data_IF_438492716995
#
_entry.id   IF_438492716995
#
_cell.length_a   1.000
_cell.length_b   1.000
_cell.length_c   1.000
_cell.angle_alpha   90.00
_cell.angle_beta   90.00
_cell.angle_gamma   90.00
#
_symmetry.space_group_name_H-M   'P 1'
#
loop_
_entity.id
_entity.type
_entity.pdbx_description
1 polymer ?
#
# COMPACT_ATOMS: atom_id res chain seq x y z
N UNK A 1 -14.31 0.92 17.42
CA UNK A 1 -13.65 1.26 16.49
C UNK A 1 -13.03 -0.26 15.90
N UNK A 2 -13.09 -0.33 14.29
CA UNK A 2 -13.00 -1.74 14.20
C UNK A 2 -11.54 -1.74 13.97
N UNK A 3 -10.91 -2.96 14.88
CA UNK A 3 -9.68 -3.28 14.71
C UNK A 3 -9.45 -3.30 12.96
N UNK A 4 -9.29 -2.79 12.00
CA UNK A 4 -9.03 -2.86 10.46
C UNK A 4 -7.29 -2.96 10.87
N UNK A 5 -6.39 -3.84 10.56
CA UNK A 5 -4.96 -4.00 10.54
C UNK A 5 -4.58 -2.34 9.77
N UNK A 6 -3.49 -1.39 10.03
CA UNK A 6 -3.50 -0.37 9.45
C UNK A 6 -2.09 -0.51 8.11
N UNK A 7 -3.07 0.02 7.55
CA UNK A 7 -2.37 -0.26 5.86
C UNK A 7 -1.58 0.59 5.59
N UNK A 8 -0.35 0.39 4.62
CA UNK A 8 0.43 1.18 4.16
C UNK A 8 0.58 2.01 3.61
N UNK A 9 -1.01 2.34 3.32
CA UNK A 9 -1.36 3.90 2.80
C UNK A 9 -2.29 4.95 3.10
N UNK A 10 -2.24 4.31 4.67
CA UNK A 10 -2.81 5.02 6.06
C UNK A 10 -1.50 5.46 6.73
N UNK A 11 -2.18 6.84 7.82
CA UNK A 11 -0.82 6.99 8.15
C UNK A 11 -1.03 6.39 9.40
N UNK A 12 -0.02 5.97 10.19
CA UNK A 12 0.48 5.29 11.56
C UNK A 12 -0.12 6.55 12.36
N UNK A 13 -0.69 6.39 13.53
CA UNK A 13 -0.80 7.07 14.87
C UNK A 13 0.32 7.58 15.71
N UNK A 14 1.20 7.13 15.35
CA UNK A 14 2.62 7.51 15.83
C UNK A 14 3.59 6.79 14.85
N UNK A 15 5.00 7.26 15.15
CA UNK A 15 6.16 6.90 14.43
C UNK A 15 7.62 8.07 14.74
N UNK A 16 8.60 6.95 14.46
CA UNK A 16 9.93 7.83 15.28
C UNK A 16 10.31 8.02 13.69
N UNK A 17 11.11 9.06 13.87
CA UNK A 17 11.95 9.95 12.92
C UNK A 17 13.30 10.43 13.57
N UNK A 18 13.98 11.24 12.36
CA UNK A 18 15.01 12.51 12.57
C UNK A 18 14.91 13.77 12.01
N UNK A 19 15.23 14.87 13.09
CA UNK A 19 14.68 15.56 12.65
C UNK A 19 15.76 16.20 11.98
N UNK A 20 15.53 16.92 10.42
CA UNK A 20 16.43 17.16 9.28
C UNK A 20 17.57 17.61 9.30
N UNK A 21 17.71 18.96 10.06
CA UNK A 21 18.50 19.89 10.50
C UNK A 21 19.35 19.31 11.93
N UNK A 22 19.22 18.43 12.82
CA UNK A 22 19.66 18.36 13.84
C UNK A 22 20.59 16.70 14.11
N UNK A 23 19.83 16.04 13.15
CA UNK A 23 20.20 14.40 13.36
C UNK A 23 18.93 14.36 14.85
N UNK A 24 18.60 14.46 15.84
CA UNK A 24 17.93 14.58 16.88
C UNK A 24 16.59 13.64 16.73
N UNK A 25 16.64 12.33 17.44
CA UNK A 25 15.51 11.46 17.96
C UNK A 25 14.10 12.04 18.04
N UNK A 26 13.31 11.89 17.34
CA UNK A 26 11.84 12.81 17.63
C UNK A 26 10.54 11.45 17.03
N UNK A 27 9.93 11.78 18.20
CA UNK A 27 8.27 11.01 17.92
C UNK A 27 7.39 12.25 17.27
N UNK A 28 6.64 11.71 16.02
CA UNK A 28 5.36 12.33 15.25
C UNK A 28 4.09 11.57 15.72
N UNK A 29 3.33 12.57 16.20
CA UNK A 29 1.93 11.80 16.31
C UNK A 29 0.87 12.73 15.18
N UNK A 30 0.61 11.55 14.46
CA UNK A 30 -0.53 11.85 13.50
C UNK A 30 -1.87 13.14 14.08
N UNK A 31 -1.75 13.87 12.62
CA UNK A 31 -2.56 15.25 13.61
C UNK A 31 -2.14 16.55 14.21
N UNK A 32 -0.75 15.98 14.98
CA UNK A 32 -0.14 17.00 15.42
C UNK A 32 0.63 18.11 15.18
N UNK A 33 0.80 19.11 15.27
CA UNK A 33 1.98 20.20 14.83
C UNK A 33 3.29 19.67 15.68
N UNK A 34 4.12 20.19 14.55
CA UNK A 34 5.50 19.48 15.26
C UNK A 34 5.93 18.29 15.69
N UNK A 35 6.96 18.05 16.75
CA UNK A 35 7.54 16.85 17.14
C UNK A 35 7.74 17.05 19.02
N UNK A 36 7.75 15.85 19.23
CA UNK A 36 8.08 15.52 20.86
C UNK A 36 10.23 15.10 20.65
N UNK A 37 10.55 15.35 21.76
CA UNK A 37 11.68 14.50 21.57
C UNK A 37 12.09 13.53 22.06
N UNK A 38 12.59 12.75 21.97
CA UNK A 38 12.93 11.17 22.45
C UNK A 38 13.55 10.92 22.83
N UNK A 39 13.43 10.25 24.46
CA UNK A 39 14.23 10.20 25.25
C UNK A 39 15.44 9.42 25.02
N UNK A 40 15.17 8.25 24.09
CA UNK A 40 16.30 7.39 23.81
C UNK A 40 17.15 8.22 22.27
N UNK A 41 16.96 9.49 22.09
CA UNK A 41 18.13 10.36 21.43
C UNK A 41 19.58 9.81 21.71
N UNK A 42 20.54 9.72 21.22
CA UNK A 42 22.13 9.37 21.70
C UNK A 42 22.47 10.48 21.61
N UNK A 43 22.45 11.95 21.00
CA UNK A 43 23.02 12.92 20.46
C UNK A 43 23.54 12.89 19.25
N UNK A 44 23.68 11.26 18.43
CA UNK A 44 24.70 10.65 17.53
C UNK A 44 22.98 10.53 16.39
N UNK A 45 23.37 10.88 15.12
CA UNK A 45 22.38 10.92 13.91
C UNK A 45 22.39 9.70 13.28
N UNK A 46 23.62 9.15 13.16
CA UNK A 46 23.15 7.66 12.68
C UNK A 46 22.84 6.34 13.27
N UNK A 47 23.16 7.05 14.84
CA UNK A 47 22.52 5.90 16.10
C UNK A 47 21.22 6.41 15.97
N UNK A 48 20.62 7.56 16.03
CA UNK A 48 19.19 7.91 16.19
C UNK A 48 18.45 7.20 14.61
N UNK A 49 19.43 7.09 13.45
CA UNK A 49 18.47 6.81 12.53
C UNK A 49 18.22 5.45 12.03
N UNK A 50 19.05 4.51 12.92
CA UNK A 50 18.97 2.90 13.24
C UNK A 50 17.67 2.58 14.32
N UNK A 51 17.91 3.32 15.50
CA UNK A 51 16.61 3.53 16.52
C UNK A 51 15.21 3.94 15.83
N UNK A 52 15.14 4.70 15.00
CA UNK A 52 13.94 5.02 14.59
C UNK A 52 13.51 3.98 13.36
N UNK A 53 14.59 3.54 12.81
CA UNK A 53 14.25 2.19 11.41
C UNK A 53 13.72 1.38 12.10
N UNK A 54 15.00 0.84 13.33
CA UNK A 54 14.06 -0.30 13.70
C UNK A 54 13.19 -0.67 15.00
N UNK A 55 13.01 0.84 15.40
CA UNK A 55 11.37 0.96 16.04
C UNK A 55 10.29 0.78 15.06
N UNK A 56 10.50 1.35 13.84
CA UNK A 56 9.54 1.97 12.48
C UNK A 56 9.04 0.18 12.22
N UNK A 57 9.76 -0.43 11.90
CA UNK A 57 10.12 -1.51 11.29
C UNK A 57 9.22 -2.66 12.03
N UNK A 58 9.74 -3.03 13.29
CA UNK A 58 8.76 -3.61 14.05
C UNK A 58 7.28 -3.18 14.14
N UNK A 59 6.95 -1.86 14.12
CA UNK A 59 5.26 -1.77 14.04
C UNK A 59 4.88 -1.28 12.65
N UNK A 60 5.46 -2.30 11.79
CA UNK A 60 5.07 -2.33 10.29
C UNK A 60 4.97 -0.81 9.46
N UNK A 61 5.63 0.08 10.63
CA UNK A 61 5.52 1.68 9.51
C UNK A 61 6.88 1.75 8.61
N UNK A 62 6.28 1.61 7.08
CA UNK A 62 6.83 2.10 6.27
C UNK A 62 8.16 3.04 6.22
N UNK A 63 9.11 3.37 5.03
CA UNK A 63 9.41 4.59 5.02
C UNK A 63 8.79 6.11 4.05
N UNK A 64 7.76 5.63 3.57
CA UNK A 64 6.74 6.18 3.14
C UNK A 64 6.14 6.56 3.64
N UNK A 65 5.49 5.98 4.99
CA UNK A 65 4.69 6.47 6.01
C UNK A 65 5.43 7.14 6.88
N UNK A 66 6.94 7.13 7.14
CA UNK A 66 7.78 7.82 8.21
C UNK A 66 8.20 9.27 7.29
N UNK A 67 7.98 9.06 6.14
CA UNK A 67 7.98 10.38 5.55
C UNK A 67 7.31 11.03 5.34
N UNK A 68 5.60 10.59 5.11
CA UNK A 68 4.81 11.40 5.25
C UNK A 68 4.35 11.78 6.63
N UNK A 69 4.35 10.95 7.82
CA UNK A 69 4.34 11.58 9.29
C UNK A 69 5.18 12.79 9.27
N UNK A 70 6.30 12.90 8.56
CA UNK A 70 7.74 14.02 9.03
C UNK A 70 7.27 15.36 7.95
N UNK A 71 6.27 14.84 7.07
CA UNK A 71 6.04 16.35 6.14
C UNK A 71 5.02 17.13 6.81
N UNK A 72 3.48 15.76 7.27
CA UNK A 72 2.54 16.32 8.02
C UNK A 72 2.74 17.25 9.16
N UNK A 73 3.83 16.61 10.15
CA UNK A 73 4.19 17.07 11.15
C UNK A 73 4.92 18.95 11.07
N UNK A 74 5.67 19.03 9.79
CA UNK A 74 6.37 20.42 9.64
C UNK A 74 5.93 21.40 8.78
N UNK A 75 4.86 20.27 7.70
CA UNK A 75 4.26 21.44 6.83
C UNK A 75 2.54 21.59 6.70
N UNK A 76 2.37 20.81 7.77
CA UNK A 76 0.75 20.73 7.81
C UNK A 76 -0.25 19.33 7.53
N UNK A 77 -0.88 18.89 7.95
CA UNK A 77 -1.19 17.28 7.38
C UNK A 77 -2.03 17.25 6.35
N UNK A 78 -2.47 18.54 5.43
CA UNK A 78 -3.72 18.93 4.24
C UNK A 78 -2.48 19.11 3.66
N UNK A 79 -0.73 19.00 3.64
CA UNK A 79 -0.09 19.18 2.09
C UNK A 79 0.11 17.66 1.80
N UNK A 80 0.46 17.90 0.34
CA UNK A 80 0.58 16.32 -0.63
C UNK A 80 1.44 15.50 -0.22
N UNK A 81 2.56 15.83 0.45
CA UNK A 81 3.70 14.98 1.41
C UNK A 81 3.22 14.64 2.57
N UNK A 82 1.89 14.73 3.57
CA UNK A 82 1.49 13.89 4.51
C UNK A 82 0.71 12.74 3.77
N UNK A 83 0.72 12.50 2.84
CA UNK A 83 -0.01 11.70 2.33
C UNK A 83 0.83 10.02 2.17
N UNK A 84 0.64 9.26 2.43
CA UNK A 84 1.21 7.97 1.76
C UNK A 84 1.44 7.81 0.33
N UNK A 85 0.23 7.79 0.03
CA UNK A 85 0.00 7.69 -1.50
C UNK A 85 0.46 8.32 -2.16
N UNK A 86 0.43 9.81 -1.88
CA UNK A 86 1.49 10.54 -2.55
C UNK A 86 2.78 10.23 -3.52
N UNK A 87 3.54 9.58 -2.70
CA UNK A 87 4.62 8.79 -2.81
C UNK A 87 5.08 7.57 -3.68
N UNK A 88 3.87 7.28 -3.97
CA UNK A 88 3.25 5.75 -4.87
C UNK A 88 3.01 6.26 -6.21
N UNK A 89 1.88 7.74 -5.95
CA UNK A 89 1.65 8.54 -7.36
C UNK A 89 2.83 8.77 -8.23
N UNK A 90 3.86 9.36 -7.09
CA UNK A 90 5.12 10.02 -8.11
C UNK A 90 6.18 9.33 -8.70
N UNK A 91 6.08 7.51 -8.06
CA UNK A 91 7.39 6.80 -8.08
C UNK A 91 7.45 6.74 -9.74
N UNK A 92 8.73 6.30 -9.97
CA UNK A 92 9.44 6.56 -11.39
C UNK A 92 9.72 5.03 -11.20
N UNK A 93 9.35 4.41 -12.45
CA UNK A 93 9.52 3.13 -13.08
C UNK A 93 10.84 3.59 -13.57
N UNK A 94 11.78 2.09 -13.09
CA UNK A 94 13.16 2.49 -13.54
C UNK A 94 13.29 0.92 -14.21
N UNK A 95 13.16 -0.24 -13.93
CA UNK A 95 13.05 -1.01 -14.98
C UNK A 95 12.03 -2.75 -14.37
N UNK A 96 12.23 -3.66 -15.37
CA UNK A 96 11.70 -4.32 -14.99
C UNK A 96 12.77 -6.15 -14.88
N UNK A 97 13.18 -6.99 -13.81
CA UNK A 97 13.87 -8.02 -13.92
C UNK A 97 13.09 -9.44 -13.90
N UNK A 98 13.33 -10.26 -15.11
CA UNK A 98 13.31 -11.45 -15.10
C UNK A 98 14.26 -12.52 -13.82
N UNK A 99 13.37 -12.54 -12.80
CA UNK A 99 13.82 -13.42 -11.94
C UNK A 99 12.96 -14.85 -12.17
N UNK A 100 13.88 -15.76 -11.69
CA UNK A 100 13.86 -17.20 -11.33
C UNK A 100 14.00 -17.81 -9.52
N UNK A 101 13.29 -18.40 -8.87
CA UNK A 101 13.77 -18.53 -7.45
C UNK A 101 12.33 -18.52 -6.78
N UNK A 102 12.05 -18.80 -5.37
CA UNK A 102 11.16 -18.40 -4.58
C UNK A 102 10.49 -17.67 -4.22
N UNK A 103 8.96 -17.72 -3.72
CA UNK A 103 8.43 -16.48 -3.03
C UNK A 103 8.52 -17.23 -1.52
N UNK A 104 9.27 -16.55 -0.10
CA UNK A 104 8.68 -17.22 1.04
C UNK A 104 7.31 -17.01 1.42
N UNK A 105 6.76 -18.61 1.65
CA UNK A 105 5.42 -18.04 3.12
C UNK A 105 6.13 -17.09 4.28
N UNK A 106 4.76 -16.06 4.62
CA UNK A 106 5.11 -15.64 5.26
C UNK A 106 5.49 -15.96 7.04
N UNK A 107 4.55 -16.97 7.22
CA UNK A 107 4.22 -17.59 8.34
C UNK A 107 5.18 -19.47 8.50
N UNK A 108 5.12 -20.02 7.46
CA UNK A 108 5.14 -21.09 7.19
C UNK A 108 6.95 -21.53 6.79
N UNK A 109 7.54 -22.47 6.95
CA UNK A 109 8.90 -22.85 6.41
C UNK A 109 8.72 -23.30 4.90
N UNK A 110 7.94 -22.63 4.14
CA UNK A 110 7.61 -22.80 2.80
C UNK A 110 7.88 -21.91 1.81
N UNK A 111 7.95 -22.71 0.59
CA UNK A 111 8.68 -21.86 -0.52
C UNK A 111 7.74 -22.03 -2.19
N UNK A 112 7.41 -20.88 -2.67
CA UNK A 112 6.68 -21.01 -3.93
C UNK A 112 7.68 -21.04 -4.85
N UNK A 113 8.16 -21.95 -5.91
CA UNK A 113 8.38 -21.49 -7.49
C UNK A 113 8.01 -20.32 -8.03
N UNK A 114 8.96 -19.53 -8.53
CA UNK A 114 8.77 -18.20 -9.06
C UNK A 114 9.74 -17.97 -10.03
N UNK A 115 8.75 -17.93 -11.28
CA UNK A 115 9.94 -17.59 -12.61
C UNK A 115 8.77 -16.23 -13.18
N UNK A 116 9.51 -15.27 -13.00
CA UNK A 116 8.42 -14.39 -13.44
C UNK A 116 9.51 -12.88 -13.74
N UNK A 117 8.83 -11.65 -13.55
CA UNK A 117 9.10 -10.34 -13.54
C UNK A 117 9.19 -9.84 -11.79
N UNK A 118 10.13 -9.00 -11.52
CA UNK A 118 10.38 -7.72 -10.50
C UNK A 118 10.07 -6.66 -11.28
N UNK A 119 9.12 -5.88 -11.32
CA UNK A 119 8.89 -4.15 -11.25
C UNK A 119 9.78 -3.46 -10.24
N UNK A 120 10.59 -2.65 -10.88
CA UNK A 120 11.58 -2.20 -9.66
C UNK A 120 11.32 -0.21 -10.32
N UNK A 121 10.47 0.27 -8.97
CA UNK A 121 10.28 1.73 -8.54
C UNK A 121 11.44 2.47 -8.12
N UNK A 122 11.30 3.48 -8.19
CA UNK A 122 12.36 4.56 -7.57
C UNK A 122 11.25 5.30 -6.93
N UNK A 123 11.67 5.54 -5.44
CA UNK A 123 10.61 6.49 -4.43
C UNK A 123 11.55 6.77 -3.47
N UNK A 124 11.26 8.23 -3.36
CA UNK A 124 12.03 8.87 -2.27
C UNK A 124 13.76 8.46 -2.39
N UNK A 125 14.05 8.17 -3.66
CA UNK A 125 15.45 8.28 -4.16
C UNK A 125 16.00 7.04 -4.15
N UNK A 126 14.69 6.00 -3.26
CA UNK A 126 15.54 4.71 -3.43
C UNK A 126 14.66 3.65 -3.99
N UNK A 127 15.08 2.50 -4.18
CA UNK A 127 14.34 1.18 -5.12
C UNK A 127 13.53 0.78 -4.49
N UNK A 128 12.37 0.19 -5.02
CA UNK A 128 11.65 -0.50 -4.04
C UNK A 128 10.86 -1.57 -5.62
N UNK A 129 10.72 -2.65 -5.30
CA UNK A 129 10.11 -4.13 -6.17
C UNK A 129 9.07 -4.22 -5.51
N UNK A 130 8.11 -4.90 -6.94
CA UNK A 130 7.31 -5.11 -6.73
C UNK A 130 6.83 -6.15 -7.69
N UNK A 131 5.72 -7.34 -7.22
CA UNK A 131 5.53 -8.70 -7.82
C UNK A 131 4.28 -7.92 -8.84
N UNK A 132 3.68 -7.80 -9.50
CA UNK A 132 2.49 -8.12 -10.31
C UNK A 132 1.50 -9.22 -9.80
N UNK A 133 0.04 -8.84 -9.70
CA UNK A 133 -0.85 -9.36 -8.89
C UNK A 133 -1.05 -11.14 -9.52
N UNK A 134 -0.60 -11.18 -10.95
CA UNK A 134 -1.32 -12.22 -11.63
C UNK A 134 -0.16 -12.95 -11.56
N UNK A 135 1.08 -12.67 -10.88
CA UNK A 135 2.27 -13.55 -10.34
C UNK A 135 2.04 -13.97 -9.13
N UNK A 136 0.81 -13.69 -8.45
CA UNK A 136 1.03 -14.33 -6.87
C UNK A 136 0.78 -15.58 -6.75
N UNK A 137 1.23 -16.75 -6.61
CA UNK A 137 0.96 -18.02 -6.03
C UNK A 137 -0.13 -18.37 -5.71
N UNK A 138 -1.18 -19.10 -6.12
CA UNK A 138 -2.52 -19.33 -5.36
C UNK A 138 -2.56 -20.04 -3.58
N UNK A 139 -1.51 -20.00 -3.58
CA UNK A 139 -1.21 -20.86 -1.85
C UNK A 139 -1.38 -19.66 -1.40
N UNK A 140 -0.46 -18.34 -1.52
CA UNK A 140 -0.81 -17.31 -1.16
C UNK A 140 -2.28 -16.17 -1.04
N UNK A 141 -2.64 -16.59 -2.39
CA UNK A 141 -3.85 -15.95 -2.39
C UNK A 141 -4.96 -16.34 -3.51
N UNK A 142 -5.32 -17.40 -2.47
CA UNK A 142 -6.39 -18.09 -3.02
C UNK A 142 -7.32 -18.38 -1.72
N UNK A 143 -8.41 -19.07 -2.10
CA UNK A 143 -9.59 -19.24 -1.34
C UNK A 143 -8.67 -20.51 0.18
N UNK A 144 -7.98 -21.46 -0.07
CA UNK A 144 -7.59 -21.87 1.03
C UNK A 144 -6.49 -21.44 1.90
N UNK A 145 -5.59 -20.05 1.45
CA UNK A 145 -5.00 -19.51 1.95
C UNK A 145 -5.91 -19.16 2.95
N UNK A 146 -4.67 -18.24 4.42
CA UNK A 146 -4.68 -17.91 5.40
C UNK A 146 -4.52 -16.40 5.32
N UNK A 147 -4.37 -15.84 4.21
CA UNK A 147 -3.94 -14.79 4.01
C UNK A 147 -4.75 -13.69 3.04
N UNK A 148 -5.17 -12.22 3.64
CA UNK A 148 -5.57 -11.34 2.78
C UNK A 148 -4.75 -10.80 2.05
N UNK A 149 -4.40 -10.59 0.74
CA UNK A 149 -3.43 -9.57 0.46
C UNK A 149 -3.85 -8.29 -0.14
N UNK A 150 -2.78 -7.18 0.05
CA UNK A 150 -3.24 -5.82 0.23
C UNK A 150 -2.01 -5.45 -0.72
N UNK A 151 -2.22 -5.33 -1.90
CA UNK A 151 -1.36 -4.40 -2.80
C UNK A 151 -1.31 -2.85 -2.30
N UNK A 152 -0.33 -2.12 -2.70
CA UNK A 152 0.17 -0.72 -2.92
C UNK A 152 -0.42 -0.29 -4.44
N UNK A 153 -1.01 0.73 -4.25
CA UNK A 153 -1.10 1.51 -5.59
C UNK A 153 -0.34 2.31 -6.22
N UNK A 154 0.31 1.73 -7.10
CA UNK A 154 1.76 2.07 -7.54
C UNK A 154 1.33 2.85 -9.05
N UNK A 155 1.46 4.05 -9.04
CA UNK A 155 0.95 4.69 -10.43
C UNK A 155 -0.35 4.27 -11.40
N UNK A 156 -1.52 3.78 -10.23
CA UNK A 156 -2.40 3.86 -10.51
C UNK A 156 -2.60 1.85 -10.76
N UNK A 157 -1.34 1.15 -10.48
CA UNK A 157 -1.64 -0.34 -10.73
C UNK A 157 -1.49 -0.90 -9.31
N UNK A 158 -2.29 -1.77 -9.08
CA UNK A 158 -2.37 -2.58 -7.55
C UNK A 158 -1.12 -3.50 -7.71
N UNK A 159 0.11 -3.43 -7.29
CA UNK A 159 0.99 -4.26 -7.29
C UNK A 159 1.73 -4.42 -5.37
N UNK A 160 1.71 -5.77 -5.73
CA UNK A 160 2.44 -6.49 -4.41
C UNK A 160 3.97 -5.97 -4.20
N UNK A 161 4.17 -5.38 -2.87
CA UNK A 161 5.50 -4.78 -2.33
C UNK A 161 6.11 -6.01 -1.75
N UNK A 162 7.46 -6.11 -1.96
CA UNK A 162 8.19 -6.98 -2.26
C UNK A 162 9.94 -6.73 -1.79
N UNK A 163 10.37 -7.52 -0.86
CA UNK A 163 11.89 -7.47 -0.79
C UNK A 163 12.48 -9.04 -1.52
N UNK A 164 13.77 -8.25 -2.75
CA UNK A 164 14.54 -9.79 -3.06
C UNK A 164 15.94 -9.68 -2.86
N UNK A 165 16.21 -10.90 -2.29
CA UNK A 165 17.30 -11.09 -1.99
C UNK A 165 18.03 -11.95 -3.26
N UNK A 166 19.19 -11.65 -3.70
CA UNK A 166 19.78 -12.51 -5.37
C UNK A 166 20.73 -13.67 -4.60
N UNK A 167 20.52 -14.47 -5.05
CA UNK A 167 22.12 -15.56 -4.86
C UNK A 167 23.25 -14.93 -5.48
N UNK A 168 23.98 -15.64 -5.88
CA UNK A 168 25.28 -15.71 -6.05
C UNK A 168 25.16 -16.28 -7.45
N UNK A 169 24.23 -17.76 -7.57
CA UNK A 169 23.86 -18.47 -8.56
C UNK A 169 22.96 -17.46 -9.16
N UNK A 170 22.31 -16.62 -9.12
CA UNK A 170 21.15 -16.10 -10.15
C UNK A 170 19.87 -16.45 -9.64
N UNK A 171 19.55 -17.02 -8.62
CA UNK A 171 18.35 -17.71 -7.93
C UNK A 171 17.89 -16.04 -7.07
N UNK A 172 16.37 -15.93 -6.80
CA UNK A 172 16.55 -14.89 -5.92
C UNK A 172 14.65 -15.44 -5.56
N UNK A 173 14.92 -15.26 -3.72
CA UNK A 173 14.61 -15.15 -2.86
C UNK A 173 13.06 -13.90 -2.39
N UNK A 174 12.26 -13.86 -2.50
CA UNK A 174 11.08 -13.02 -2.82
C UNK A 174 10.41 -13.09 -0.98
N UNK A 175 10.22 -11.86 -0.85
CA UNK A 175 9.26 -11.63 0.48
C UNK A 175 8.48 -10.53 -0.02
N UNK A 176 6.97 -10.71 0.62
CA UNK A 176 6.50 -10.20 0.71
C UNK A 176 6.46 -8.71 2.19
N UNK A 177 6.53 -7.89 2.20
CA UNK A 177 6.71 -6.92 3.08
C UNK A 177 5.63 -6.68 3.74
N UNK A 178 5.91 -6.45 5.03
CA UNK A 178 5.04 -6.04 6.34
C UNK A 178 4.26 -5.06 5.96
N UNK A 179 3.19 -5.61 6.06
CA UNK A 179 2.15 -4.44 6.14
C UNK A 179 1.09 -5.06 4.83
N UNK A 180 1.55 -5.68 3.64
CA UNK A 180 1.12 -6.05 2.59
C UNK A 180 0.53 -7.57 2.29
N UNK A 181 -0.21 -7.79 3.22
CA UNK A 181 -1.09 -8.71 3.51
C UNK A 181 -1.70 -8.85 4.85
N UNK A 182 -2.61 -9.43 5.47
CA UNK A 182 -3.41 -9.69 6.78
C UNK A 182 -3.58 -11.30 6.80
N UNK A 183 -3.24 -11.68 8.11
CA UNK A 183 -3.49 -13.33 8.73
C UNK A 183 -4.99 -13.48 9.30
N UNK A 184 -5.95 -14.16 8.20
CA UNK A 184 -7.51 -14.10 8.95
C UNK A 184 -8.42 -14.14 7.62
N UNK A 185 -9.64 -14.53 7.94
CA UNK A 185 -10.28 -14.82 7.01
C UNK A 185 -11.45 -13.56 6.71
N UNK A 186 -11.74 -13.43 5.48
CA UNK A 186 -13.47 -12.20 5.29
C UNK A 186 -14.21 -13.32 4.40
N UNK A 187 -15.25 -13.39 4.83
CA UNK A 187 -16.16 -13.86 3.54
C UNK A 187 -17.14 -13.07 3.09
N UNK A 188 -17.42 -12.90 2.13
CA UNK A 188 -18.90 -12.30 1.53
C UNK A 188 -19.30 -13.22 0.88
N UNK A 189 -20.86 -13.57 0.60
CA UNK A 189 -21.98 -14.32 0.00
C UNK A 189 -21.18 -15.77 -0.39
N UNK A 190 -20.56 -16.17 0.80
CA UNK A 190 -19.52 -17.51 1.08
C UNK A 190 -18.11 -17.55 -0.03
N UNK A 191 -18.11 -16.03 -0.43
CA UNK A 191 -16.34 -15.88 -1.51
C UNK A 191 -15.84 -16.04 0.04
N UNK A 192 -14.19 -16.37 -0.33
CA UNK A 192 -13.16 -15.88 0.60
C UNK A 192 -12.56 -14.83 -0.17
N UNK A 193 -12.78 -13.87 0.82
CA UNK A 193 -11.77 -12.44 0.05
C UNK A 193 -10.31 -12.85 0.25
N UNK A 194 -9.87 -13.05 -0.63
CA UNK A 194 -8.17 -13.41 -1.34
C UNK A 194 -7.45 -12.23 -0.95
N UNK A 195 -7.89 -10.77 -2.10
CA UNK A 195 -7.37 -10.20 -2.20
C UNK A 195 -8.06 -8.28 -1.72
N UNK A 196 -7.64 -7.37 -1.26
CA UNK A 196 -8.22 -5.92 -1.04
C UNK A 196 -6.96 -4.79 -1.61
N UNK A 197 -7.52 -3.65 -2.43
CA UNK A 197 -6.89 -2.57 -2.35
C UNK A 197 -8.01 -1.27 -2.02
N UNK A 198 -7.64 -0.20 -1.75
CA UNK A 198 -8.57 0.88 -1.17
C UNK A 198 -7.95 1.97 -2.33
N UNK A 199 -8.75 2.67 -2.98
CA UNK A 199 -8.56 4.09 -3.67
C UNK A 199 -9.32 4.90 -3.44
N UNK A 200 -8.94 5.61 -2.43
CA UNK A 200 -9.41 6.67 -1.88
C UNK A 200 -10.65 6.05 -0.67
N UNK A 201 -12.12 6.98 -1.29
CA UNK A 201 -13.08 6.16 -0.39
C UNK A 201 -13.08 4.67 -0.85
N UNK A 202 -13.28 4.26 -2.03
CA UNK A 202 -13.49 3.14 -2.49
C UNK A 202 -12.59 2.12 -2.04
N UNK A 203 -13.31 0.34 -2.11
CA UNK A 203 -12.44 -0.13 -1.98
C UNK A 203 -12.57 -1.19 -2.86
N UNK A 204 -11.48 -1.85 -3.40
CA UNK A 204 -11.79 -3.56 -4.66
C UNK A 204 -11.43 -4.70 -3.79
N UNK A 205 -12.25 -5.64 -3.80
CA UNK A 205 -11.96 -6.77 -3.46
C UNK A 205 -12.11 -8.10 -3.99
N UNK A 206 -11.13 -9.20 -4.05
CA UNK A 206 -11.16 -10.21 -4.51
C UNK A 206 -11.70 -11.38 -3.79
N UNK A 207 -12.46 -12.11 -4.43
CA UNK A 207 -13.33 -13.19 -3.76
C UNK A 207 -13.22 -14.49 -4.48
N UNK A 208 -12.76 -15.87 -3.57
CA UNK A 208 -13.32 -17.03 -4.42
C UNK A 208 -14.00 -18.31 -3.40
N UNK A 209 -14.63 -19.00 -3.96
CA UNK A 209 -15.49 -20.30 -3.60
C UNK A 209 -15.66 -21.16 -4.61
N UNK A 210 -14.99 -22.18 -4.54
CA UNK A 210 -14.20 -23.65 -5.62
C UNK A 210 -15.67 -23.96 -5.72
N UNK A 211 -16.86 -23.69 -4.72
CA UNK A 211 -17.65 -24.46 -4.99
C UNK A 211 -18.97 -23.67 -5.96
N UNK A 212 -18.46 -22.62 -6.51
CA UNK A 212 -20.02 -21.50 -7.10
C UNK A 212 -19.47 -22.46 -8.15
N UNK A 213 -20.37 -21.86 -8.96
CA UNK A 213 -20.80 -22.13 -10.58
C UNK A 213 -19.46 -21.29 -11.15
N UNK A 214 -19.50 -19.63 -11.26
CA UNK A 214 -18.38 -19.03 -10.99
C UNK A 214 -17.61 -18.74 -10.14
N UNK A 215 -16.45 -19.38 -9.61
CA UNK A 215 -15.45 -19.64 -8.72
C UNK A 215 -14.61 -18.09 -8.69
N UNK A 216 -14.94 -17.19 -8.90
CA UNK A 216 -14.18 -16.06 -8.89
C UNK A 216 -15.12 -14.42 -8.77
N UNK A 217 -14.88 -14.29 -8.00
CA UNK A 217 -15.32 -12.52 -8.14
C UNK A 217 -14.57 -11.47 -7.45
N UNK A 218 -14.70 -10.10 -7.93
CA UNK A 218 -14.78 -9.00 -7.65
C UNK A 218 -15.76 -8.29 -7.45
N UNK A 219 -15.73 -7.38 -5.87
CA UNK A 219 -16.55 -6.82 -5.36
C UNK A 219 -16.09 -5.19 -5.27
N UNK A 220 -17.04 -4.34 -4.94
CA UNK A 220 -16.73 -2.36 -4.58
C UNK A 220 -17.58 -2.48 -3.47
N UNK A 221 -16.37 -1.58 -2.38
CA UNK A 221 -17.42 -1.13 -1.70
C UNK A 221 -17.29 0.44 -1.28
N UNK A 222 -17.44 1.66 -0.64
CA UNK A 222 -17.58 2.81 -0.53
C UNK A 222 -16.92 2.40 0.82
N UNK A 223 -16.05 2.75 1.56
CA UNK A 223 -15.64 2.47 3.28
C UNK A 223 -16.48 3.42 4.11
N UNK A 224 -16.81 4.68 3.48
CA UNK A 224 -17.51 6.16 3.87
C UNK A 224 -18.91 5.91 4.23
N UNK A 225 -19.35 4.65 3.51
CA UNK A 225 -20.55 4.23 4.00
C UNK A 225 -21.26 3.32 4.41
N UNK A 226 -19.64 2.24 5.04
CA UNK A 226 -19.69 1.12 5.93
C UNK A 226 -20.28 1.72 7.74
N UNK A 227 -20.26 3.06 7.85
CA UNK A 227 -20.92 3.28 9.38
C UNK A 227 -20.37 2.36 10.70
N UNK A 228 -21.32 1.48 11.39
CA UNK A 228 -20.65 0.89 12.19
C UNK A 228 -20.87 -0.97 11.65
N UNK A 229 -21.52 -0.74 10.40
CA UNK A 229 -22.34 -2.52 10.07
C UNK A 229 -20.99 -3.02 9.03
N UNK A 230 -21.16 -4.48 8.66
CA UNK A 230 -20.38 -5.27 8.15
C UNK A 230 -20.23 -4.57 7.02
N UNK A 231 -18.73 -5.05 5.89
CA UNK A 231 -18.74 -3.84 4.57
C UNK A 231 -19.77 -4.39 3.84
N UNK A 232 -19.98 -3.04 3.09
CA UNK A 232 -20.97 -2.91 2.07
C UNK A 232 -20.83 -3.22 0.96
N UNK A 233 -20.76 -4.82 0.21
CA UNK A 233 -20.36 -4.73 -1.31
C UNK A 233 -21.54 -4.98 -2.13
N UNK A 234 -21.38 -4.50 -3.15
CA UNK A 234 -21.76 -4.17 -4.25
C UNK A 234 -21.19 -4.45 -5.74
N UNK A 235 -21.91 -4.26 -7.10
CA UNK A 235 -21.54 -4.45 -8.04
C UNK A 235 -20.26 -5.92 -8.20
N UNK A 236 -20.76 -6.78 -8.09
CA UNK A 236 -20.15 -8.26 -8.43
C UNK A 236 -19.62 -8.61 -9.61
N UNK A 237 -18.72 -8.32 -10.04
CA UNK A 237 -18.01 -9.25 -11.57
C UNK A 237 -17.66 -10.50 -11.56
N UNK A 238 -18.54 -12.19 -11.63
CA UNK A 238 -18.32 -12.81 -11.79
C UNK A 238 -17.45 -13.33 -12.35
N UNK A 239 -16.28 -14.35 -12.39
CA UNK A 239 -15.45 -14.93 -13.69
C UNK A 239 -15.04 -16.34 -12.95
N UNK A 240 -15.24 -17.05 -13.97
CA UNK A 240 -15.13 -18.33 -14.11
C UNK A 240 -13.29 -18.90 -13.71
N UNK A 241 -12.52 -18.24 -14.01
CA UNK A 241 -11.34 -18.22 -14.38
C UNK A 241 -9.89 -16.89 -13.16
N UNK A 242 -9.40 -17.57 -12.51
CA UNK A 242 -8.65 -15.99 -11.78
C UNK A 242 -8.08 -15.25 -12.61
N UNK A 243 -7.26 -15.57 -13.71
CA UNK A 243 -7.13 -14.52 -14.40
C UNK A 243 -7.76 -13.47 -14.47
N UNK A 244 -8.37 -14.05 -15.17
CA UNK A 244 -10.01 -12.91 -15.57
C UNK A 244 -10.34 -12.13 -14.44
N UNK A 245 -10.32 -12.73 -13.12
CA UNK A 245 -10.42 -12.09 -11.75
C UNK A 245 -9.54 -10.97 -11.65
N UNK A 246 -8.33 -11.33 -11.79
CA UNK A 246 -7.15 -10.96 -11.60
C UNK A 246 -7.29 -9.17 -12.41
N UNK A 247 -7.16 -9.59 -13.39
CA UNK A 247 -7.51 -8.89 -14.87
C UNK A 247 -8.62 -7.57 -14.23
N UNK A 248 -9.85 -7.70 -14.00
CA UNK A 248 -11.02 -7.06 -13.54
C UNK A 248 -10.42 -6.19 -12.42
N UNK A 249 -9.64 -6.77 -11.56
CA UNK A 249 -9.58 -6.25 -10.06
C UNK A 249 -8.43 -5.34 -10.41
N UNK A 250 -7.80 -5.32 -11.21
CA UNK A 250 -6.46 -4.14 -11.71
C UNK A 250 -7.59 -3.22 -12.30
N UNK A 251 -7.67 -3.51 -13.24
CA UNK A 251 -8.84 -2.65 -14.22
C UNK A 251 -9.80 -1.55 -13.28
N UNK A 252 -10.44 -2.17 -12.32
CA UNK A 252 -11.56 -1.78 -11.73
C UNK A 252 -10.84 -0.73 -10.72
N UNK A 253 -9.61 -1.02 -9.99
CA UNK A 253 -9.11 -0.09 -9.10
C UNK A 253 -8.30 0.50 -10.17
N UNK A 254 -8.01 0.22 -10.92
CA UNK A 254 -7.14 1.60 -12.20
C UNK A 254 -8.03 2.42 -12.61
N UNK A 255 -9.14 2.41 -12.68
CA UNK A 255 -9.98 3.21 -13.55
C UNK A 255 -10.85 3.95 -12.39
N UNK A 256 -10.87 3.36 -11.28
CA UNK A 256 -11.23 4.23 -10.33
C UNK A 256 -9.95 5.47 -9.42
N UNK A 257 -8.73 5.14 -9.67
CA UNK A 257 -7.71 5.79 -9.66
C UNK A 257 -7.35 7.11 -10.53
N UNK A 258 -8.06 6.78 -11.77
CA UNK A 258 -7.55 7.60 -13.07
C UNK A 258 -9.18 9.12 -12.62
N UNK A 259 -10.21 8.53 -12.24
CA UNK A 259 -11.42 8.80 -11.97
C UNK A 259 -11.08 10.28 -10.78
N UNK A 260 -10.26 9.65 -9.61
CA UNK A 260 -9.62 10.05 -8.83
C UNK A 260 -8.86 11.57 -8.79
N UNK A 261 -8.01 10.82 -9.81
CA UNK A 261 -6.66 12.07 -10.03
C UNK A 261 -7.50 13.21 -10.90
N UNK A 262 -8.18 12.78 -12.14
CA UNK A 262 -9.31 13.62 -13.16
C UNK A 262 -9.89 14.56 -12.17
N UNK A 263 -10.26 14.34 -11.13
CA UNK A 263 -11.22 15.01 -10.25
C UNK A 263 -10.63 15.94 -9.08
N UNK A 264 -9.42 15.71 -9.26
CA UNK A 264 -8.47 16.47 -7.61
C UNK A 264 -7.53 17.78 -8.55
N UNK A 265 -7.30 16.65 -10.05
CA UNK A 265 -6.88 18.32 -11.44
C UNK A 265 -7.89 19.08 -11.78
N UNK A 266 -8.89 18.58 -11.86
CA UNK A 266 -10.29 20.00 -12.18
C UNK A 266 -10.19 20.64 -11.26
N UNK A 267 -10.55 19.94 -9.72
CA UNK A 267 -10.70 21.10 -8.43
C UNK A 267 -9.34 21.99 -8.57
N UNK A 268 -8.07 21.84 -9.12
CA UNK A 268 -7.00 22.69 -8.70
C UNK A 268 -6.67 23.51 -9.76
N UNK A 269 -6.93 23.39 -10.80
CA UNK A 269 -7.64 24.27 -11.97
C UNK A 269 -8.76 25.31 -11.79
N UNK A 270 -9.59 24.82 -11.57
CA UNK A 270 -10.83 25.86 -10.93
C UNK A 270 -10.31 27.09 -9.69
N UNK A 271 -9.64 26.17 -8.56
CA UNK A 271 -8.85 26.89 -7.35
C UNK A 271 -7.97 27.63 -8.10
N UNK A 272 -7.36 27.76 -8.61
CA UNK A 272 -6.37 28.39 -9.86
C UNK A 272 -6.52 29.50 -10.16
N UNK A 273 -7.25 29.22 -11.05
CA UNK A 273 -8.30 30.35 -11.94
C UNK A 273 -9.08 31.57 -10.94
N UNK A 274 -9.85 30.98 -10.18
CA UNK A 274 -10.57 31.87 -8.94
C UNK A 274 -9.64 32.47 -8.26
N UNK A 275 -8.39 32.06 -7.75
CA UNK A 275 -7.74 33.22 -7.06
C UNK A 275 -6.52 34.44 -7.96
N UNK A 276 -6.87 34.13 -9.46
CA UNK A 276 -6.06 34.89 -10.77
C UNK A 276 -7.14 35.90 -10.96
N UNK A 277 -8.27 35.42 -10.70
CA UNK A 277 -9.92 36.29 -11.10
C UNK A 277 -9.38 37.20 -9.45
N UNK A 278 -9.34 36.68 -8.67
CA UNK A 278 -9.37 38.02 -7.37
C UNK A 278 -8.12 38.71 -6.86
N UNK A 279 -6.45 38.39 -7.77
CA UNK A 279 -5.51 38.66 -7.57
C UNK A 279 -5.57 39.98 -8.44
N UNK A 280 -6.23 39.91 -9.75
CA UNK A 280 -6.37 41.35 -10.85
C UNK A 280 -7.61 42.01 -10.56
N UNK A 281 -8.07 41.71 -9.43
CA UNK A 281 -9.26 42.84 -9.09
C UNK A 281 -9.03 43.61 -7.44
N UNK A 282 -7.59 43.77 -7.13
CA UNK A 282 -7.20 44.39 -6.27
C UNK A 282 -6.03 45.35 -6.94
#
# INVERSE_FOLDING_TARGET
>A
MRNEPMRRNDLPETCFSILPSSGQLIIIRCGERGYYPSEWDTGKREENREIASSHNARRGITDIQEAAMLAGSMFGWDTPGANPQWYLDNARYVNSNIVQGHIKDPIMSVYYPVSSFLLCYEIMGKQHFYLPMDKLPQELMGQRSQFIMLPDMVCGVPVMPVTATFAQNGSCTIQLEHGSYVVGEAVNQEYHITARVRVGSAEFVMGECEKAPAPFVTWQRNCKNDGDGPPNFFWGHYRSDRASCIEDFCERAGNEYKKQRDYITQQEHQHTALKKEQGEAR
#
